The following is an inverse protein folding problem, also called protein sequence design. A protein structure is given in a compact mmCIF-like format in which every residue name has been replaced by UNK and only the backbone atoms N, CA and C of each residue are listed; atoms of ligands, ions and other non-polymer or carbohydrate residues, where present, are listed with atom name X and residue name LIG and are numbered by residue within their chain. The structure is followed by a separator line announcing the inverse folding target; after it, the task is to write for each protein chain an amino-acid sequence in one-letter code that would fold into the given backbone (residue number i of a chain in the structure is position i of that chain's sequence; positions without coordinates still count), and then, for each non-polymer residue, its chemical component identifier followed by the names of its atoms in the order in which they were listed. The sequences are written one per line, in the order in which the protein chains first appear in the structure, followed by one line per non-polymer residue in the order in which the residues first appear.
data_IF_502499803680
#
_entry.id   IF_502499803680
#
_cell.length_a   1.000
_cell.length_b   1.000
_cell.length_c   1.000
_cell.angle_alpha   90.00
_cell.angle_beta   90.00
_cell.angle_gamma   90.00
#
_symmetry.space_group_name_H-M   'P 1'
#
loop_
_entity.id
_entity.type
_entity.pdbx_description
1 polymer ?
#
# COMPACT_ATOMS: atom_id res chain seq x y z
N UNK A 1 10.78 -13.95 9.87
CA UNK A 1 10.01 -13.41 9.03
C UNK A 1 9.06 -13.00 10.40
N UNK A 2 9.46 -11.96 10.94
CA UNK A 2 8.63 -11.52 12.15
C UNK A 2 7.46 -10.26 11.54
N UNK A 3 5.74 -11.03 11.56
CA UNK A 3 4.58 -10.16 11.24
C UNK A 3 4.06 -9.67 12.59
N UNK A 4 5.20 -9.21 13.27
CA UNK A 4 4.40 -8.58 15.20
C UNK A 4 5.41 -7.27 14.97
N UNK A 5 5.07 -6.59 15.93
CA UNK A 5 5.14 -5.35 16.86
C UNK A 5 6.40 -5.94 17.42
N UNK A 6 7.96 -4.89 16.89
CA UNK A 6 9.12 -5.12 17.87
C UNK A 6 9.84 -3.40 18.03
N UNK A 7 10.74 -4.12 18.52
CA UNK A 7 11.38 -2.61 19.01
C UNK A 7 11.77 -1.81 17.47
N UNK A 8 12.04 -1.98 16.54
CA UNK A 8 12.28 -1.67 15.25
C UNK A 8 10.79 -0.86 14.48
N UNK A 9 9.63 -1.58 15.04
CA UNK A 9 8.52 -1.13 14.53
C UNK A 9 7.55 -0.32 15.30
N UNK A 10 8.32 -0.06 16.20
CA UNK A 10 7.30 -0.28 17.27
C UNK A 10 6.17 1.22 17.08
N UNK A 11 7.35 2.39 16.74
CA UNK A 11 6.70 3.45 16.04
C UNK A 11 5.57 3.26 15.15
N UNK A 12 5.72 2.58 14.31
CA UNK A 12 4.79 2.67 13.26
C UNK A 12 3.24 2.20 13.58
N UNK A 13 2.05 2.87 12.74
CA UNK A 13 0.56 2.75 13.27
C UNK A 13 0.72 1.60 13.05
N UNK A 14 -0.14 0.79 14.76
CA UNK A 14 -0.52 -0.41 14.20
C UNK A 14 -2.20 -0.63 14.72
N UNK A 15 -2.68 0.17 15.74
CA UNK A 15 -3.95 0.73 15.92
C UNK A 15 -4.88 1.06 14.80
N UNK A 16 -6.07 0.49 14.79
CA UNK A 16 -7.06 1.26 13.72
C UNK A 16 -7.20 2.45 13.89
N UNK A 17 -7.13 2.89 15.68
CA UNK A 17 -7.54 4.43 15.97
C UNK A 17 -6.42 5.19 15.28
N UNK A 18 -5.23 4.59 15.35
CA UNK A 18 -4.02 5.35 14.90
C UNK A 18 -3.72 5.49 13.22
N UNK A 19 -4.51 4.16 13.00
CA UNK A 19 -4.12 4.46 11.40
C UNK A 19 -5.77 5.59 11.03
N UNK A 20 -6.68 5.70 11.34
CA UNK A 20 -8.37 6.10 10.66
C UNK A 20 -7.68 7.68 11.69
N UNK A 21 -6.65 8.42 12.29
CA UNK A 21 -6.30 9.31 12.72
C UNK A 21 -5.17 10.45 12.43
N UNK A 22 -4.60 9.04 11.96
CA UNK A 22 -3.10 9.55 10.97
C UNK A 22 -3.56 10.28 9.41
N UNK A 23 -3.43 11.02 9.24
CA UNK A 23 -2.69 11.98 8.34
C UNK A 23 -2.29 11.19 7.33
N UNK A 24 -1.23 10.43 7.28
CA UNK A 24 -0.31 9.67 6.56
C UNK A 24 0.96 10.58 5.81
N UNK A 25 1.61 11.59 6.44
CA UNK A 25 2.59 12.20 5.59
C UNK A 25 3.55 11.78 5.33
N UNK A 26 4.54 11.77 4.35
CA UNK A 26 5.83 11.41 3.71
C UNK A 26 6.83 10.92 5.27
N UNK A 27 7.47 9.69 4.98
CA UNK A 27 7.76 9.03 5.97
C UNK A 27 6.88 8.35 6.88
N UNK A 28 5.66 8.27 7.32
CA UNK A 28 4.89 7.40 7.54
C UNK A 28 5.59 6.28 7.93
N UNK A 29 5.37 5.40 8.28
CA UNK A 29 5.54 3.55 8.50
C UNK A 29 4.59 3.17 9.64
N UNK A 30 3.45 2.41 8.29
CA UNK A 30 2.78 1.70 9.13
C UNK A 30 2.66 0.05 9.11
N UNK A 31 2.50 -0.20 10.07
CA UNK A 31 2.18 -2.12 10.16
C UNK A 31 3.49 -2.86 9.76
N UNK A 32 4.39 -2.60 9.63
CA UNK A 32 5.96 -3.08 9.55
C UNK A 32 5.75 -2.95 8.15
N UNK A 33 5.37 -2.83 6.86
CA UNK A 33 4.98 -3.18 5.64
C UNK A 33 5.10 -1.96 4.88
N UNK A 34 4.56 -0.79 5.21
CA UNK A 34 4.56 0.09 4.42
C UNK A 34 5.03 1.30 4.80
N UNK A 35 5.28 2.33 4.03
CA UNK A 35 6.06 3.49 3.99
C UNK A 35 5.23 4.80 3.15
N UNK A 36 4.77 5.80 3.75
CA UNK A 36 4.13 7.07 2.73
C UNK A 36 5.60 7.38 2.09
N UNK A 37 5.29 7.18 0.75
CA UNK A 37 6.59 8.63 0.07
C UNK A 37 6.26 9.67 -0.41
N UNK A 38 4.51 9.70 -0.69
CA UNK A 38 4.52 11.18 -0.91
C UNK A 38 2.90 11.13 -0.54
N UNK A 39 2.11 12.41 -0.66
CA UNK A 39 0.93 12.66 -0.19
C UNK A 39 0.49 14.31 -0.82
N UNK A 40 -0.63 14.32 -2.10
CA UNK A 40 -1.21 15.40 -2.67
C UNK A 40 -2.50 15.28 -1.59
N UNK A 41 -3.71 16.26 -2.18
CA UNK A 41 -5.03 16.41 -1.67
C UNK A 41 -5.96 15.24 -1.88
N UNK A 42 -5.57 14.47 -3.17
CA UNK A 42 -6.28 13.68 -3.58
C UNK A 42 -5.28 12.05 -3.87
N UNK A 43 -4.30 12.33 -3.63
CA UNK A 43 -3.47 10.98 -3.51
C UNK A 43 -2.56 10.79 -2.44
N UNK A 44 -2.68 9.64 -2.02
CA UNK A 44 -1.44 9.05 -1.26
C UNK A 44 -0.54 7.76 -1.86
N UNK A 45 0.65 7.99 -2.27
CA UNK A 45 1.84 6.56 -2.43
C UNK A 45 2.35 6.32 -1.64
N UNK A 46 2.60 5.04 -1.69
CA UNK A 46 2.90 4.15 -0.39
C UNK A 46 4.25 2.69 -1.49
N UNK A 47 5.19 2.47 -0.66
CA UNK A 47 5.93 1.49 -1.21
C UNK A 47 5.47 0.24 0.16
N UNK A 48 4.87 -0.70 -0.15
CA UNK A 48 4.97 -2.24 0.39
C UNK A 48 6.15 -3.31 0.22
N UNK A 49 6.55 -3.33 1.54
CA UNK A 49 7.78 -4.40 1.54
C UNK A 49 7.74 -5.07 2.76
N UNK A 50 8.62 -6.32 2.81
CA UNK A 50 8.92 -6.94 4.09
C UNK A 50 9.22 -6.26 5.30
N UNK A 51 10.45 -5.95 4.69
CA UNK A 51 11.09 -4.52 5.75
C UNK A 51 11.57 -3.06 4.91
N UNK A 52 10.83 -2.14 5.83
CA UNK A 52 11.00 -0.63 5.62
C UNK A 52 11.63 -0.17 6.22
N UNK A 53 11.92 -0.19 7.11
CA UNK A 53 12.63 0.23 8.50
C UNK A 53 14.62 -0.19 8.07
N UNK A 54 14.84 -0.64 6.77
CA UNK A 54 16.14 -0.70 6.22
C UNK A 54 17.08 0.59 6.02
N UNK A 55 18.58 0.53 6.52
CA UNK A 55 19.06 1.89 6.78
C UNK A 55 20.63 1.52 6.55
N UNK A 56 21.15 1.77 5.15
CA UNK A 56 20.38 1.96 3.77
C UNK A 56 19.30 1.29 3.10
N UNK A 57 18.15 1.98 2.68
CA UNK A 57 16.94 1.46 1.73
C UNK A 57 17.24 0.81 0.58
N UNK A 58 17.20 -0.58 0.76
CA UNK A 58 17.62 -1.38 -0.44
C UNK A 58 16.53 -1.54 -0.95
N UNK A 59 15.94 -2.41 -2.74
CA UNK A 59 15.34 -2.91 -3.09
C UNK A 59 15.32 -4.24 -2.67
N UNK A 60 13.77 -4.64 -2.55
CA UNK A 60 13.54 -6.40 -1.95
C UNK A 60 12.73 -6.78 -3.24
N UNK A 61 13.20 -8.18 -2.97
CA UNK A 61 12.59 -9.34 -3.89
C UNK A 61 11.07 -9.18 -3.86
N UNK A 62 10.49 -8.66 -3.28
CA UNK A 62 8.94 -8.08 -3.15
C UNK A 62 9.01 -6.73 -2.89
N UNK A 63 8.79 -5.83 -3.96
CA UNK A 63 8.57 -4.33 -3.63
C UNK A 63 7.36 -4.00 -4.59
N UNK A 64 6.54 -3.03 -3.63
CA UNK A 64 4.86 -2.85 -4.53
C UNK A 64 4.91 -1.43 -4.64
N UNK A 65 4.32 -0.54 -4.87
CA UNK A 65 4.44 0.73 -5.82
C UNK A 65 2.82 0.54 -5.54
N UNK A 66 2.25 1.02 -4.33
CA UNK A 66 0.66 1.23 -3.93
C UNK A 66 0.40 3.01 -4.20
N UNK A 67 -0.52 3.15 -4.89
CA UNK A 67 -1.30 4.44 -5.05
C UNK A 67 -2.96 4.21 -4.57
N UNK A 68 -3.33 5.22 -3.39
CA UNK A 68 -4.72 5.33 -3.78
C UNK A 68 -5.34 6.74 -3.76
N UNK A 69 -5.83 7.28 -5.08
CA UNK A 69 -6.71 7.86 -5.29
C UNK A 69 -7.90 8.29 -5.08
N UNK A 70 -8.87 9.68 -4.76
CA UNK A 70 -10.01 10.06 -4.85
C UNK A 70 -10.30 11.44 -5.46
N UNK A 71 -10.65 10.95 -6.37
CA UNK A 71 -10.54 12.21 -7.43
C UNK A 71 -12.15 12.72 -7.81
N UNK A 72 -12.93 13.61 -7.89
CA UNK A 72 -14.03 13.71 -8.08
C UNK A 72 -14.95 14.31 -9.77
N UNK A 73 -15.29 13.57 -9.98
CA UNK A 73 -16.18 13.89 -11.33
C UNK A 73 -17.23 14.17 -11.41
N UNK A 74 -16.94 16.03 -11.05
CA UNK A 74 -17.91 16.78 -11.34
C UNK A 74 -19.25 16.60 -12.30
N UNK A 75 -18.80 16.10 -13.54
CA UNK A 75 -19.87 15.94 -15.04
C UNK A 75 -21.11 14.51 -13.91
N UNK A 76 -20.45 13.75 -13.63
CA UNK A 76 -21.39 12.67 -13.09
C UNK A 76 -21.63 12.47 -11.82
N UNK A 77 -21.51 13.58 -11.31
CA UNK A 77 -21.69 14.01 -9.50
C UNK A 77 -20.88 13.14 -8.88
N UNK A 78 -19.64 12.42 -8.81
CA UNK A 78 -19.04 10.72 -7.87
C UNK A 78 -17.97 11.09 -7.58
N UNK A 79 -18.05 10.81 -6.54
CA UNK A 79 -16.62 10.43 -5.88
C UNK A 79 -15.81 9.24 -6.76
N UNK A 80 -14.35 9.03 -7.07
CA UNK A 80 -13.78 8.19 -7.71
C UNK A 80 -12.81 7.44 -6.67
N UNK A 81 -12.85 6.70 -6.37
CA UNK A 81 -11.89 6.00 -5.42
C UNK A 81 -10.79 4.88 -6.54
N UNK A 82 -9.63 5.25 -6.55
CA UNK A 82 -8.60 4.32 -7.21
C UNK A 82 -7.85 3.80 -6.53
N UNK A 83 -7.69 2.16 -6.29
CA UNK A 83 -6.39 1.40 -6.15
C UNK A 83 -5.49 1.45 -7.17
N UNK A 84 -4.19 1.47 -6.87
CA UNK A 84 -3.07 1.32 -8.59
C UNK A 84 -2.00 0.48 -7.38
N UNK A 85 -1.98 -0.84 -7.86
CA UNK A 85 -1.12 -1.10 -7.12
C UNK A 85 -0.12 -2.19 -8.67
N UNK A 86 1.41 -1.92 -8.25
CA UNK A 86 2.56 -2.38 -8.98
C UNK A 86 3.49 -3.31 -8.07
N UNK A 87 3.66 -4.74 -8.67
CA UNK A 87 4.44 -5.64 -7.46
C UNK A 87 5.38 -5.93 -8.50
N UNK A 88 6.70 -5.94 -8.17
CA UNK A 88 8.04 -5.91 -9.40
C UNK A 88 9.21 -6.46 -8.09
N UNK A 89 9.97 -7.31 -8.40
CA UNK A 89 11.04 -7.61 -8.02
C UNK A 89 12.40 -6.85 -7.53
N UNK A 90 12.33 -5.96 -7.24
CA UNK A 90 13.68 -4.91 -7.11
C UNK A 90 15.02 -4.94 -7.20
N UNK A 91 15.07 -6.51 -6.91
CA UNK A 91 16.18 -7.24 -7.31
C UNK A 91 16.62 -7.34 -8.40
N UNK A 92 16.02 -7.97 -9.37
CA UNK A 92 16.27 -8.03 -10.71
C UNK A 92 16.14 -7.17 -11.86
N UNK A 93 16.57 -7.12 -12.89
CA UNK A 93 16.65 -6.81 -14.19
C UNK A 93 14.82 -6.95 -14.30
N UNK A 94 14.61 -5.95 -15.37
CA UNK A 94 13.00 -6.20 -15.78
C UNK A 94 12.96 -7.04 -16.84
N UNK A 95 11.99 -7.84 -16.61
CA UNK A 95 11.50 -8.84 -17.61
C UNK A 95 10.21 -9.03 -17.40
N UNK A 96 10.07 -9.88 -18.80
CA UNK A 96 8.95 -10.26 -19.35
C UNK A 96 7.92 -11.31 -18.69
N UNK A 97 8.69 -11.98 -17.91
CA UNK A 97 8.05 -12.59 -16.57
C UNK A 97 6.97 -12.42 -15.58
N UNK A 98 6.33 -13.34 -15.23
CA UNK A 98 5.23 -12.68 -14.82
C UNK A 98 5.62 -11.66 -13.47
N UNK A 99 5.03 -11.48 -12.69
CA UNK A 99 5.39 -10.70 -11.32
C UNK A 99 5.66 -11.90 -9.91
N UNK A 100 6.19 -11.01 -9.30
CA UNK A 100 6.36 -12.19 -8.42
C UNK A 100 5.06 -12.67 -7.79
N UNK A 101 3.82 -12.30 -7.83
CA UNK A 101 2.42 -12.68 -7.41
C UNK A 101 1.89 -13.14 -8.90
N UNK A 102 2.65 -13.96 -9.43
CA UNK A 102 2.60 -14.41 -10.84
C UNK A 102 1.38 -15.70 -10.83
N UNK A 103 0.44 -16.33 -11.49
CA UNK A 103 -0.35 -17.39 -11.55
C UNK A 103 -1.11 -17.40 -10.32
N UNK A 104 -2.33 -18.26 -10.57
CA UNK A 104 -3.40 -18.53 -9.62
C UNK A 104 -3.16 -18.08 -7.55
N UNK A 105 -2.06 -18.20 -7.27
CA UNK A 105 -1.87 -17.37 -6.19
C UNK A 105 -2.12 -15.98 -6.10
N UNK A 106 -1.31 -15.54 -7.15
CA UNK A 106 -1.49 -13.80 -6.99
C UNK A 106 -2.82 -13.17 -7.73
N UNK A 107 -3.43 -14.29 -8.66
CA UNK A 107 -5.08 -14.07 -8.92
C UNK A 107 -5.73 -14.12 -8.10
N UNK A 108 -5.67 -15.00 -6.96
CA UNK A 108 -6.34 -14.68 -5.39
C UNK A 108 -6.28 -13.77 -4.74
N UNK A 109 -4.68 -13.17 -4.41
CA UNK A 109 -4.33 -12.05 -3.76
C UNK A 109 -5.32 -10.72 -4.20
N UNK A 110 -4.63 -10.63 -5.98
CA UNK A 110 -6.03 -9.26 -6.42
C UNK A 110 -7.38 -9.40 -6.00
N UNK A 111 -7.50 -10.10 -6.05
CA UNK A 111 -9.29 -10.69 -6.11
C UNK A 111 -9.69 -10.11 -4.59
N UNK A 112 -8.67 -10.63 -3.77
CA UNK A 112 -8.75 -10.22 -2.12
C UNK A 112 -8.76 -8.87 -2.51
N UNK A 113 -7.23 -8.22 -2.50
CA UNK A 113 -7.59 -7.26 -2.38
C UNK A 113 -8.38 -5.93 -2.98
N UNK A 114 -8.74 -6.80 -4.40
CA UNK A 114 -10.14 -5.40 -4.90
C UNK A 114 -11.02 -5.53 -3.99
N UNK A 115 -11.33 -6.47 -3.31
CA UNK A 115 -12.53 -6.80 -1.92
C UNK A 115 -12.60 -5.65 -1.32
N UNK A 116 -10.73 -5.73 -0.45
CA UNK A 116 -10.69 -5.14 1.15
C UNK A 116 -11.13 -3.59 0.52
N UNK A 117 -10.23 -3.09 -0.89
CA UNK A 117 -10.72 -1.46 -1.30
C UNK A 117 -11.83 -1.38 -1.23
N UNK A 118 -12.99 -2.37 -1.92
CA UNK A 118 -14.46 -1.93 -1.89
C UNK A 118 -14.95 -1.93 -0.53
N UNK A 119 -14.90 -2.87 0.30
CA UNK A 119 -15.33 -2.97 1.87
C UNK A 119 -14.65 -1.85 2.42
N UNK A 120 -13.35 -1.27 2.06
CA UNK A 120 -12.85 0.28 2.49
C UNK A 120 -13.89 1.87 2.24
N UNK A 121 -13.90 1.32 0.86
CA UNK A 121 -14.37 2.38 0.72
C UNK A 121 -16.06 2.78 0.67
N UNK A 122 -16.81 1.47 0.97
CA UNK A 122 -17.97 1.79 1.62
C UNK A 122 -17.97 2.33 3.10
N UNK A 123 -17.13 2.73 3.56
CA UNK A 123 -16.96 3.33 4.98
C UNK A 123 -17.02 4.94 4.61
N UNK A 124 -16.69 5.43 3.38
CA UNK A 124 -16.92 6.88 3.01
C UNK A 124 -18.42 7.28 2.61
N UNK A 125 -19.47 6.10 2.25
CA UNK A 125 -20.29 6.12 2.37
C UNK A 125 -21.57 6.42 3.93
N UNK A 126 -20.53 6.06 5.02
CA UNK A 126 -21.04 6.56 5.93
C UNK A 126 -21.43 7.89 6.74
#
# INVERSE_FOLDING_TARGET
MTFFKNETNKNDLWEKQDLLASTYEPDTYFTNHFLVLSKTPTRITMRGCFDPHQSPPSPMDVDNLVEIRAELDEAKQVAVLKLQVITFDGRKEASDKEDPFGGFGGWLHRRYSALLVESGARNCLQ
#
